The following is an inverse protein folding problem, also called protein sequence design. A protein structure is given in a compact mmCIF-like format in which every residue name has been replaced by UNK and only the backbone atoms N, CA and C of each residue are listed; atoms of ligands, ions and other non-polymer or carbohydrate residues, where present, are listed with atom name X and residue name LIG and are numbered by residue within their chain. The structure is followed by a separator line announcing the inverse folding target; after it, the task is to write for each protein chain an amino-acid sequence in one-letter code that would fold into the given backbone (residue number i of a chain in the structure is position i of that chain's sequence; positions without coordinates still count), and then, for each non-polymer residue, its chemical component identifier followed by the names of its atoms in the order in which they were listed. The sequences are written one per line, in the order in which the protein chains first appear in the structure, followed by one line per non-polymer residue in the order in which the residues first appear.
data_IF_283209582037
#
_entry.id   IF_283209582037
#
_cell.length_a   1.000
_cell.length_b   1.000
_cell.length_c   1.000
_cell.angle_alpha   90.00
_cell.angle_beta   90.00
_cell.angle_gamma   90.00
#
_symmetry.space_group_name_H-M   'P 1'
#
loop_
_entity.id
_entity.type
_entity.pdbx_description
1 polymer ?
#
# COMPACT_ATOMS: atom_id res chain seq x y z
N UNK A 1 0.83 1.75 20.95
CA UNK A 1 2.32 1.59 21.80
C UNK A 1 3.55 0.83 21.45
N UNK A 2 4.51 1.69 20.97
CA UNK A 2 5.40 0.54 20.73
C UNK A 2 6.54 0.31 21.83
N UNK A 3 7.12 -0.93 21.67
CA UNK A 3 8.09 -1.34 22.43
C UNK A 3 9.20 -0.37 22.67
N UNK A 4 10.08 -0.07 23.51
CA UNK A 4 11.32 0.76 23.82
C UNK A 4 12.28 0.24 23.12
N UNK A 5 13.12 1.32 22.29
CA UNK A 5 14.28 0.91 21.44
C UNK A 5 13.73 0.04 20.16
N UNK A 6 13.09 -0.48 19.87
CA UNK A 6 12.02 -1.10 18.41
C UNK A 6 13.29 -1.98 18.08
N UNK A 7 12.36 -3.07 17.38
CA UNK A 7 12.61 -4.52 17.40
C UNK A 7 12.84 -4.40 15.87
N UNK A 8 13.38 -3.74 15.19
CA UNK A 8 14.23 -3.61 13.68
C UNK A 8 12.96 -3.81 12.65
N UNK A 9 11.70 -3.75 13.10
CA UNK A 9 10.82 -3.82 12.10
C UNK A 9 10.98 -2.68 10.79
N UNK A 10 11.44 -1.23 11.13
CA UNK A 10 11.71 -0.62 10.34
C UNK A 10 12.40 -0.44 9.25
N UNK A 11 13.70 -1.08 9.39
CA UNK A 11 14.73 -1.79 8.65
C UNK A 11 15.05 -3.11 7.81
N UNK A 12 13.94 -3.89 8.64
CA UNK A 12 13.61 -4.98 7.54
C UNK A 12 12.86 -4.52 6.43
N UNK A 13 11.76 -3.72 6.98
CA UNK A 13 10.72 -3.17 5.92
C UNK A 13 11.22 -2.36 4.71
N UNK A 14 12.64 -1.57 5.45
CA UNK A 14 13.11 -1.12 4.38
C UNK A 14 13.96 -1.79 4.01
N UNK A 15 14.65 -2.55 4.02
CA UNK A 15 15.22 -4.08 2.91
C UNK A 15 14.13 -5.35 2.03
N UNK A 16 12.67 -4.81 2.59
CA UNK A 16 11.55 -5.39 2.26
C UNK A 16 10.77 -4.74 0.96
N UNK A 17 11.02 -3.22 1.00
CA UNK A 17 9.55 -2.28 1.32
C UNK A 17 9.53 -2.37 -0.52
N UNK A 18 10.41 -3.24 -1.69
CA UNK A 18 10.18 -3.28 -2.71
C UNK A 18 8.56 -4.71 -2.70
N UNK A 19 9.46 -6.04 -2.07
CA UNK A 19 8.35 -6.83 -2.39
C UNK A 19 6.68 -6.37 -1.60
N UNK A 20 6.99 -5.51 -0.23
CA UNK A 20 5.56 -5.50 0.24
C UNK A 20 5.26 -4.62 -0.57
N UNK A 21 5.55 -3.25 -0.94
CA UNK A 21 4.83 -2.46 -2.65
C UNK A 21 3.96 -3.71 -3.30
N UNK A 22 4.97 -4.23 -4.08
CA UNK A 22 4.29 -5.32 -5.48
C UNK A 22 3.26 -6.30 -4.66
N UNK A 23 3.29 -7.01 -3.58
CA UNK A 23 2.15 -6.68 -2.71
C UNK A 23 0.96 -6.40 -2.45
N UNK A 24 1.30 -5.06 -2.38
CA UNK A 24 0.06 -4.16 -2.13
C UNK A 24 -0.34 -3.80 -3.62
N UNK A 25 0.26 -3.48 -4.42
CA UNK A 25 0.03 -3.58 -5.35
C UNK A 25 -1.21 -4.91 -6.58
N UNK A 26 -0.28 -5.81 -5.98
CA UNK A 26 -1.35 -6.97 -6.45
C UNK A 26 -2.75 -7.22 -5.55
N UNK A 27 -3.01 -6.78 -4.40
CA UNK A 27 -3.86 -6.67 -3.58
C UNK A 27 -5.01 -5.22 -4.29
N UNK A 28 -4.84 -4.34 -4.29
CA UNK A 28 -5.15 -3.19 -5.21
C UNK A 28 -5.80 -4.03 -6.57
N UNK A 29 -4.78 -3.99 -7.09
CA UNK A 29 -5.35 -4.66 -8.79
C UNK A 29 -6.43 -5.75 -8.29
N UNK A 30 -6.07 -6.62 -7.79
CA UNK A 30 -7.39 -7.94 -7.42
C UNK A 30 -8.24 -7.90 -6.70
N UNK A 31 -8.85 -6.42 -5.82
CA UNK A 31 -9.57 -6.63 -5.64
C UNK A 31 -11.37 -5.95 -6.24
N UNK A 32 -12.12 -6.17 -5.74
CA UNK A 32 -12.98 -6.70 -6.95
C UNK A 32 -14.04 -5.01 -6.51
N UNK A 33 -13.35 -4.20 -5.66
CA UNK A 33 -14.32 -2.93 -5.69
C UNK A 33 -13.82 -1.97 -6.21
N UNK A 34 -15.02 -0.66 -6.93
CA UNK A 34 -14.69 -0.33 -7.85
C UNK A 34 -14.31 1.01 -7.56
N UNK A 35 -13.92 1.93 -6.14
CA UNK A 35 -13.30 3.07 -5.92
C UNK A 35 -12.63 2.82 -4.64
N UNK A 36 -12.48 2.10 -3.88
CA UNK A 36 -11.77 1.28 -2.99
C UNK A 36 -12.50 1.16 -1.97
N UNK A 37 -11.76 -0.08 -0.73
CA UNK A 37 -12.95 -0.12 0.22
C UNK A 37 -12.02 -0.55 1.36
N UNK A 38 -12.40 -1.02 2.39
CA UNK A 38 -11.57 -1.09 3.77
C UNK A 38 -10.54 -1.80 3.58
N UNK A 39 -10.40 -3.19 2.91
CA UNK A 39 -9.57 -4.36 2.25
C UNK A 39 -8.09 -3.88 1.70
N UNK A 40 -8.60 -2.54 0.59
CA UNK A 40 -7.24 -2.59 -0.46
C UNK A 40 -7.35 -0.90 -0.23
N UNK A 41 -7.18 -0.21 -0.81
CA UNK A 41 -7.06 1.71 -0.48
C UNK A 41 -7.63 2.59 0.51
N UNK A 42 -8.73 1.85 1.09
CA UNK A 42 -9.48 2.79 1.87
C UNK A 42 -10.63 2.55 1.42
N UNK A 43 -12.18 3.85 2.50
CA UNK A 43 -13.45 3.79 2.68
C UNK A 43 -12.96 4.73 1.31
N UNK A 44 -13.66 4.87 0.56
CA UNK A 44 -14.45 5.86 -1.01
C UNK A 44 -14.19 6.89 -0.29
N UNK A 45 -14.92 7.34 0.40
CA UNK A 45 -15.26 8.24 1.38
C UNK A 45 -14.24 9.25 2.22
N UNK A 46 -13.11 8.30 2.72
CA UNK A 46 -11.71 8.91 3.16
C UNK A 46 -11.11 9.09 2.34
N UNK A 47 -10.65 8.35 1.16
CA UNK A 47 -9.43 8.61 0.05
C UNK A 47 -9.82 8.80 -1.14
N UNK A 48 -11.06 9.44 -1.98
CA UNK A 48 -11.94 9.41 -3.07
C UNK A 48 -11.92 8.42 -3.88
N UNK A 49 -12.25 8.91 -4.69
CA UNK A 49 -12.77 7.96 -6.02
C UNK A 49 -11.46 7.16 -6.98
N UNK A 50 -10.64 7.80 -6.72
CA UNK A 50 -9.78 8.03 -7.44
C UNK A 50 -8.66 7.24 -6.90
N UNK A 51 -8.72 6.81 -6.07
CA UNK A 51 -7.58 5.95 -5.17
C UNK A 51 -6.94 4.87 -5.55
N UNK A 52 -8.30 4.05 -6.38
CA UNK A 52 -8.31 2.79 -6.59
C UNK A 52 -7.11 2.35 -7.78
N UNK A 53 -7.63 3.91 -8.72
CA UNK A 53 -6.48 4.30 -9.67
C UNK A 53 -5.35 4.55 -9.77
N UNK A 54 -4.80 5.47 -9.20
CA UNK A 54 -3.86 6.73 -8.67
C UNK A 54 -2.75 5.51 -7.74
N UNK A 55 -3.56 4.71 -6.88
CA UNK A 55 -1.80 4.25 -5.69
C UNK A 55 -1.11 3.40 -6.57
N UNK A 56 -1.99 2.27 -7.50
CA UNK A 56 -0.50 1.48 -8.20
C UNK A 56 0.57 2.18 -8.64
N UNK A 57 0.17 3.19 -9.58
CA UNK A 57 0.76 4.17 -10.40
C UNK A 57 1.66 4.97 -9.39
N UNK A 58 1.59 5.61 -7.97
CA UNK A 58 2.09 5.91 -7.28
C UNK A 58 3.29 4.32 -7.01
N UNK A 59 2.49 3.64 -6.38
CA UNK A 59 3.67 2.32 -6.23
C UNK A 59 4.66 2.17 -7.14
N UNK A 60 4.53 2.64 -8.85
CA UNK A 60 5.08 2.27 -10.03
C UNK A 60 6.27 3.49 -9.69
N UNK A 61 6.06 4.65 -9.63
CA UNK A 61 6.50 5.79 -9.45
C UNK A 61 8.03 5.44 -8.03
N UNK A 62 7.51 5.28 -7.09
CA UNK A 62 8.52 4.45 -5.91
C UNK A 62 9.14 3.16 -6.12
N UNK A 63 9.18 2.62 -7.00
CA UNK A 63 9.69 1.87 -7.35
C UNK A 63 10.15 1.93 -8.47
N UNK A 64 10.76 2.65 -9.07
CA UNK A 64 11.40 3.37 -10.73
C UNK A 64 10.72 2.48 -11.65
N UNK A 65 9.45 1.91 -11.62
CA UNK A 65 9.04 1.66 -13.00
C UNK A 65 8.10 2.31 -13.29
#
# INVERSE_FOLDING_TARGET
MGYPGGIGFSELLYHEHANLLNAARSLIEKCPCAYGCPSCVGPTLEVGKSAKEIVPQIIGLILGK
#
